data_IF_677338680187
#
_entry.id   IF_677338680187
#
_cell.length_a   1.000
_cell.length_b   1.000
_cell.length_c   1.000
_cell.angle_alpha   90.00
_cell.angle_beta   90.00
_cell.angle_gamma   90.00
#
_symmetry.space_group_name_H-M   'P 1'
#
loop_
_entity.id
_entity.type
_entity.pdbx_description
1 polymer ?
#
# COMPACT_ATOMS: atom_id res chain seq x y z
N UNK A 1 7.25 -22.94 -9.34
CA UNK A 1 7.90 -22.91 -7.91
C UNK A 1 7.81 -21.81 -8.16
N UNK A 2 7.30 -20.91 -7.08
CA UNK A 2 7.29 -19.32 -6.88
C UNK A 2 8.74 -18.65 -6.31
N UNK A 3 8.82 -17.86 -7.01
CA UNK A 3 10.05 -17.45 -6.54
C UNK A 3 10.38 -17.09 -5.10
N UNK A 4 9.45 -16.81 -4.33
CA UNK A 4 9.02 -16.97 -3.11
C UNK A 4 8.24 -18.19 -2.25
N UNK A 5 8.88 -18.97 -2.63
CA UNK A 5 8.97 -20.20 -1.69
C UNK A 5 10.00 -20.08 -0.92
N UNK A 6 9.26 -20.48 0.83
CA UNK A 6 10.65 -20.46 1.88
C UNK A 6 10.73 -18.76 2.74
N UNK A 7 10.52 -17.75 1.65
CA UNK A 7 10.51 -16.81 2.87
C UNK A 7 9.17 -15.93 2.91
N UNK A 8 8.98 -14.75 4.19
CA UNK A 8 8.08 -14.20 4.99
C UNK A 8 6.79 -13.36 3.09
N UNK A 9 6.00 -13.07 3.52
CA UNK A 9 5.39 -12.22 3.08
C UNK A 9 6.02 -10.69 2.93
N UNK A 10 6.68 -10.18 4.12
CA UNK A 10 6.98 -9.00 4.39
C UNK A 10 8.44 -9.38 3.04
N UNK A 11 9.23 -10.31 3.71
CA UNK A 11 10.35 -10.19 2.68
C UNK A 11 9.87 -10.01 1.13
N UNK A 12 9.06 -11.24 0.59
CA UNK A 12 8.17 -11.08 -0.62
C UNK A 12 8.45 -9.70 -1.44
N UNK A 13 7.85 -8.83 -0.34
CA UNK A 13 7.25 -7.31 -0.49
C UNK A 13 8.40 -6.43 -1.10
N UNK A 14 9.36 -6.88 -0.15
CA UNK A 14 10.30 -5.96 0.19
C UNK A 14 11.57 -6.29 -0.92
N UNK A 15 11.35 -7.57 -1.53
CA UNK A 15 12.39 -7.96 -2.64
C UNK A 15 11.75 -7.37 -3.64
N UNK A 16 10.34 -7.24 -4.07
CA UNK A 16 10.01 -6.82 -5.40
C UNK A 16 9.58 -5.50 -5.40
N UNK A 17 9.60 -4.67 -3.96
CA UNK A 17 10.40 -3.29 -4.01
C UNK A 17 11.29 -3.07 -4.71
N UNK A 18 12.88 -3.66 -4.30
CA UNK A 18 14.02 -3.43 -4.85
C UNK A 18 14.40 -3.77 -6.22
N UNK A 19 13.70 -4.79 -6.63
CA UNK A 19 14.11 -5.46 -7.72
C UNK A 19 14.36 -4.02 -8.96
N UNK A 20 15.20 -5.06 -9.91
CA UNK A 20 15.07 -4.51 -10.89
C UNK A 20 14.44 -5.39 -12.08
N UNK A 21 14.50 -4.40 -13.53
CA UNK A 21 13.05 -4.75 -14.14
C UNK A 21 13.44 -6.10 -15.06
N UNK A 22 14.63 -7.11 -14.97
CA UNK A 22 14.60 -7.90 -15.48
C UNK A 22 13.90 -8.87 -14.50
N UNK A 23 14.31 -9.09 -13.28
CA UNK A 23 13.78 -9.58 -11.80
C UNK A 23 12.16 -9.82 -12.04
N UNK A 24 11.45 -8.40 -11.92
CA UNK A 24 10.46 -8.26 -12.23
C UNK A 24 9.76 -9.03 -13.21
N UNK A 25 10.21 -8.70 -14.81
CA UNK A 25 9.94 -9.46 -15.79
C UNK A 25 9.95 -10.89 -15.63
N UNK A 26 10.84 -11.24 -15.34
CA UNK A 26 11.13 -13.13 -14.85
C UNK A 26 9.61 -13.49 -13.78
N UNK A 27 9.47 -12.64 -12.57
CA UNK A 27 8.67 -12.58 -11.43
C UNK A 27 7.40 -12.86 -12.65
N UNK A 28 6.91 -11.57 -13.00
CA UNK A 28 5.50 -11.79 -14.15
C UNK A 28 5.50 -13.09 -14.36
N UNK A 29 6.35 -13.26 -15.12
CA UNK A 29 6.21 -14.44 -15.96
C UNK A 29 5.47 -15.63 -15.45
N UNK A 30 5.43 -15.52 -14.04
CA UNK A 30 4.84 -16.89 -13.26
C UNK A 30 3.65 -16.08 -12.64
N UNK A 31 2.72 -14.98 -12.93
CA UNK A 31 1.69 -14.51 -12.93
C UNK A 31 0.18 -15.84 -13.67
N UNK A 32 -1.04 -15.52 -13.25
CA UNK A 32 -1.74 -15.92 -14.27
C UNK A 32 -1.74 -14.88 -15.76
N UNK A 33 -1.37 -15.16 -16.15
CA UNK A 33 -1.26 -14.84 -18.05
C UNK A 33 -2.41 -13.74 -18.00
N UNK A 34 -3.41 -14.74 -18.26
CA UNK A 34 -4.88 -14.35 -18.13
C UNK A 34 -5.45 -13.58 -17.56
N UNK A 35 -4.81 -12.80 -16.50
CA UNK A 35 -5.18 -11.85 -15.44
C UNK A 35 -4.34 -10.72 -15.34
N UNK A 36 -2.96 -10.99 -16.37
CA UNK A 36 -1.98 -9.74 -16.40
C UNK A 36 -2.81 -8.48 -17.17
N UNK A 37 -2.90 -7.15 -16.51
CA UNK A 37 -3.46 -6.47 -18.16
C UNK A 37 -2.38 -5.97 -19.20
N UNK A 38 -2.63 -5.75 -20.14
CA UNK A 38 -1.52 -4.82 -21.08
C UNK A 38 -1.81 -3.89 -20.49
N UNK A 39 -0.11 -3.60 -19.59
CA UNK A 39 0.49 -2.75 -18.92
C UNK A 39 0.94 -1.88 -19.80
N UNK A 40 1.89 -2.80 -21.40
CA UNK A 40 2.25 -1.67 -22.13
C UNK A 40 1.61 -0.65 -22.74
N UNK A 41 0.59 -0.65 -22.95
CA UNK A 41 -0.42 0.48 -23.43
C UNK A 41 -0.71 1.89 -22.29
N UNK A 42 0.26 1.81 -21.48
CA UNK A 42 0.16 2.48 -20.59
C UNK A 42 1.98 3.12 -20.80
N UNK A 43 2.73 2.04 -21.40
CA UNK A 43 4.38 2.55 -21.28
C UNK A 43 4.08 3.54 -22.55
N UNK A 44 4.20 5.19 -22.09
CA UNK A 44 4.58 5.95 -23.18
C UNK A 44 6.64 6.32 -23.21
N UNK A 45 6.68 7.40 -23.30
CA UNK A 45 8.14 7.91 -23.34
C UNK A 45 8.73 7.76 -21.96
N UNK A 46 7.99 7.28 -20.86
CA UNK A 46 8.19 7.64 -19.46
C UNK A 46 8.87 6.35 -19.42
N UNK A 47 9.84 6.20 -19.29
CA UNK A 47 10.55 4.45 -18.91
C UNK A 47 10.13 4.16 -17.42
N UNK A 48 9.94 4.94 -16.75
CA UNK A 48 9.84 4.19 -14.94
C UNK A 48 8.83 3.83 -15.37
N UNK A 49 7.46 3.55 -16.06
CA UNK A 49 5.97 3.19 -16.34
C UNK A 49 6.47 1.69 -16.15
N UNK A 50 6.99 1.45 -16.59
CA UNK A 50 7.08 -0.48 -16.88
C UNK A 50 7.48 -1.09 -15.56
N UNK A 51 8.40 -0.41 -15.11
CA UNK A 51 8.83 -1.18 -13.75
C UNK A 51 7.68 -1.12 -12.75
N UNK A 52 7.16 0.28 -12.77
CA UNK A 52 6.16 0.59 -12.03
C UNK A 52 5.01 -0.31 -11.90
N UNK A 53 4.35 -0.56 -13.35
CA UNK A 53 3.28 -1.79 -13.58
C UNK A 53 3.72 -2.91 -13.06
N UNK A 54 4.67 -3.46 -13.29
CA UNK A 54 5.02 -4.75 -13.14
C UNK A 54 5.33 -4.67 -11.66
N UNK A 55 6.03 -3.95 -10.60
CA UNK A 55 6.30 -3.99 -9.35
C UNK A 55 4.55 -4.11 -9.12
N UNK A 56 3.64 -3.13 -8.85
CA UNK A 56 2.26 -2.97 -8.67
C UNK A 56 1.61 -4.41 -9.04
N UNK A 57 1.46 -5.28 -10.09
CA UNK A 57 1.33 -6.37 -10.01
C UNK A 57 1.31 -7.74 -9.04
N UNK A 58 2.79 -7.15 -9.03
CA UNK A 58 3.89 -8.43 -8.06
C UNK A 58 3.45 -8.01 -6.66
N UNK A 59 3.35 -7.09 -6.03
CA UNK A 59 2.75 -6.30 -4.84
C UNK A 59 1.45 -6.71 -4.33
N UNK A 60 0.31 -6.68 -5.32
CA UNK A 60 -0.62 -6.82 -5.12
C UNK A 60 -1.25 -8.21 -5.35
N UNK A 61 -0.40 -8.98 -6.17
CA UNK A 61 -0.55 -10.74 -6.10
C UNK A 61 0.13 -11.28 -4.93
N UNK A 62 1.11 -10.63 -4.13
CA UNK A 62 1.85 -11.69 -2.82
C UNK A 62 0.89 -10.59 -1.83
N UNK A 63 0.32 -9.44 -1.78
CA UNK A 63 -0.60 -8.79 -0.43
C UNK A 63 -1.74 -9.16 -0.56
N UNK A 64 -2.73 -9.55 -1.59
CA UNK A 64 -3.75 -10.40 -1.78
C UNK A 64 -3.75 -11.23 -1.47
N UNK A 65 -2.83 -12.16 -1.09
CA UNK A 65 -2.75 -13.83 -1.34
C UNK A 65 -2.86 -14.53 -2.13
N UNK A 66 -2.15 -13.78 -3.32
CA UNK A 66 -2.32 -14.71 -4.64
C UNK A 66 -3.98 -14.63 -5.07
N UNK A 67 -4.42 -13.42 -4.93
CA UNK A 67 -6.13 -13.65 -5.34
C UNK A 67 -5.89 -12.38 -6.09
N UNK A 68 -5.52 -11.42 -6.51
CA UNK A 68 -5.91 -10.32 -6.94
C UNK A 68 -4.82 -9.94 -8.38
N UNK A 69 -4.99 -9.23 -9.36
CA UNK A 69 -4.02 -8.51 -9.86
C UNK A 69 -5.15 -7.44 -11.00
N UNK A 70 -4.31 -5.96 -10.40
CA UNK A 70 -4.66 -4.51 -10.46
C UNK A 70 -5.49 -4.77 -12.36
N UNK A 71 -6.38 -4.37 -12.44
CA UNK A 71 -6.95 -4.00 -14.09
C UNK A 71 -6.32 -2.47 -14.34
N UNK A 72 -5.87 -2.64 -15.21
CA UNK A 72 -5.28 -1.78 -16.21
C UNK A 72 -6.02 -0.24 -16.09
N UNK A 73 -6.76 0.17 -16.01
CA UNK A 73 -7.41 1.14 -15.23
C UNK A 73 -6.85 1.64 -14.18
N UNK A 74 -7.15 0.85 -13.07
CA UNK A 74 -6.39 1.10 -11.63
C UNK A 74 -5.12 1.29 -11.79
N UNK A 75 -4.45 0.49 -12.31
CA UNK A 75 -3.03 0.85 -12.92
C UNK A 75 -2.60 2.25 -13.51
N UNK A 76 -3.29 2.66 -14.37
CA UNK A 76 -3.37 3.93 -15.27
C UNK A 76 -3.90 5.45 -13.86
N UNK A 77 -4.24 5.13 -12.97
CA UNK A 77 -5.08 5.62 -11.80
C UNK A 77 -3.83 5.88 -10.90
N UNK A 78 -3.17 5.10 -10.93
CA UNK A 78 -1.56 4.57 -9.95
C UNK A 78 -0.85 5.48 -10.41
N UNK A 79 -0.44 5.43 -11.60
CA UNK A 79 0.77 6.75 -12.21
C UNK A 79 0.15 7.82 -11.78
N UNK A 80 -0.63 8.18 -10.93
CA UNK A 80 -0.43 9.55 -10.11
C UNK A 80 0.56 9.80 -8.61
N UNK A 81 0.55 8.21 -8.36
CA UNK A 81 1.72 8.04 -7.33
C UNK A 81 3.10 8.07 -7.76
N UNK A 82 3.47 7.66 -8.80
CA UNK A 82 4.60 7.33 -9.50
C UNK A 82 5.08 8.86 -9.49
N UNK A 83 4.29 9.84 -10.20
CA UNK A 83 4.73 11.17 -10.58
C UNK A 83 4.50 11.71 -9.12
N UNK A 84 4.16 11.76 -8.24
CA UNK A 84 3.77 12.53 -7.22
C UNK A 84 3.37 13.52 -7.38
N UNK A 85 2.02 12.75 -7.86
CA UNK A 85 0.73 14.20 -8.12
C UNK A 85 -0.83 13.94 -7.28
N UNK A 86 -1.23 15.44 -6.91
CA UNK A 86 -2.60 14.83 -6.58
C UNK A 86 -3.53 14.57 -7.74
N UNK A 87 -4.58 13.80 -7.52
CA UNK A 87 -5.03 13.35 -8.86
C UNK A 87 -7.04 13.33 -7.81
N UNK A 88 -7.56 13.16 -8.90
CA UNK A 88 -8.93 12.93 -8.80
C UNK A 88 -9.40 12.19 -9.72
N UNK A 89 -10.16 10.82 -8.87
CA UNK A 89 -10.35 9.33 -9.62
C UNK A 89 -11.69 9.63 -9.41
N UNK A 90 -12.35 9.63 -10.85
CA UNK A 90 -13.87 10.05 -11.26
C UNK A 90 -14.05 8.34 -11.26
N UNK A 91 -14.63 7.29 -10.46
CA UNK A 91 -15.20 6.14 -10.87
C UNK A 91 -16.50 5.63 -9.86
N UNK A 92 -17.27 4.61 -10.82
CA UNK A 92 -18.58 4.22 -10.20
C UNK A 92 -17.90 3.34 -9.06
N UNK A 93 -19.23 2.74 -8.55
CA UNK A 93 -18.99 1.43 -7.32
C UNK A 93 -18.33 0.25 -8.58
N UNK A 94 -17.72 -0.55 -8.16
CA UNK A 94 -17.18 -2.03 -8.87
C UNK A 94 -15.55 -1.74 -8.88
N UNK A 95 -15.20 -0.46 -9.11
CA UNK A 95 -14.00 0.17 -10.03
C UNK A 95 -12.79 -0.95 -9.05
N UNK A 96 -12.96 -0.62 -7.76
CA UNK A 96 -11.98 -1.19 -6.86
C UNK A 96 -10.85 -0.19 -6.50
N UNK A 97 -11.68 1.07 -6.49
CA UNK A 97 -11.34 2.40 -5.74
C UNK A 97 -10.06 1.65 -4.16
N UNK A 98 -10.78 1.01 -3.42
CA UNK A 98 -10.43 0.38 -2.36
C UNK A 98 -8.56 -0.30 -3.00
N UNK A 99 -8.33 -0.96 -3.80
CA UNK A 99 -7.25 -1.40 -4.19
C UNK A 99 -6.11 -0.61 -4.39
N UNK A 100 -6.69 0.97 -5.27
CA UNK A 100 -6.04 1.80 -5.15
C UNK A 100 -5.22 2.84 -4.21
N UNK A 101 -6.10 2.51 -2.96
CA UNK A 101 -5.19 3.03 -1.70
C UNK A 101 -4.55 2.21 -1.25
N UNK A 102 -4.68 0.49 -1.50
CA UNK A 102 -3.64 -0.24 -1.17
C UNK A 102 -2.66 -0.28 -1.88
N UNK A 103 -2.62 -0.18 -3.24
CA UNK A 103 -1.60 -0.25 -4.10
C UNK A 103 -0.69 0.91 -3.78
N UNK A 104 -1.27 2.48 -3.10
CA UNK A 104 -0.35 3.70 -2.86
C UNK A 104 0.48 3.10 -1.50
N UNK A 105 -0.09 2.17 -0.43
CA UNK A 105 0.17 1.95 0.86
C UNK A 105 1.16 0.59 0.68
N UNK A 106 1.15 -0.41 -0.20
CA UNK A 106 1.94 -1.40 -0.30
C UNK A 106 3.28 -0.83 -1.34
N UNK A 107 3.42 0.24 -2.10
CA UNK A 107 4.33 0.84 -2.84
C UNK A 107 5.74 1.08 -1.65
N UNK A 108 4.89 1.52 -0.41
CA UNK A 108 5.77 2.18 0.46
C UNK A 108 6.76 1.47 0.88
N UNK A 109 7.99 1.57 0.74
CA UNK A 109 9.00 1.02 1.60
C UNK A 109 8.90 0.61 3.33
N UNK A 110 9.15 -0.63 4.26
CA UNK A 110 8.67 -0.57 4.90
C UNK A 110 10.27 0.49 6.30
N UNK A 111 11.48 0.96 5.41
CA UNK A 111 11.36 2.16 5.53
C UNK A 111 11.18 2.95 5.64
N UNK A 112 10.42 3.64 4.75
CA UNK A 112 9.49 4.82 4.94
C UNK A 112 8.75 4.80 5.95
N UNK A 113 8.61 5.97 6.79
CA UNK A 113 7.80 6.40 8.14
C UNK A 113 6.56 7.22 7.56
N UNK A 114 6.48 6.89 6.21
CA UNK A 114 5.21 7.11 5.48
C UNK A 114 3.80 6.77 6.64
N UNK A 115 2.80 7.55 6.75
CA UNK A 115 1.51 7.27 6.79
C UNK A 115 0.33 7.99 6.14
N UNK A 116 -0.90 7.00 5.79
CA UNK A 116 -1.50 6.74 4.96
C UNK A 116 -2.58 7.27 5.86
N UNK A 117 -3.52 8.75 5.31
CA UNK A 117 -4.97 8.70 6.41
C UNK A 117 -5.71 9.06 4.99
N UNK A 118 -6.62 8.04 4.96
CA UNK A 118 -7.76 8.19 4.43
C UNK A 118 -8.95 8.65 5.03
N UNK A 119 -9.74 9.20 4.77
CA UNK A 119 -11.11 9.95 5.40
C UNK A 119 -12.25 9.65 4.72
N UNK A 120 -12.65 9.00 5.36
CA UNK A 120 -14.35 8.06 5.08
C UNK A 120 -15.47 8.80 5.84
N UNK A 121 -16.33 8.94 5.18
CA UNK A 121 -17.35 9.90 5.71
C UNK A 121 -18.56 8.88 6.67
N UNK A 122 -18.13 7.71 6.48
CA UNK A 122 -19.41 6.67 7.18
C UNK A 122 -18.35 5.85 7.73
N UNK A 123 -18.52 5.27 8.89
CA UNK A 123 -18.38 4.88 9.83
C UNK A 123 -17.92 3.18 9.62
N UNK A 124 -18.97 2.98 9.22
CA UNK A 124 -19.14 1.09 8.73
C UNK A 124 -18.00 0.97 7.91
N UNK A 125 -18.16 2.23 6.29
CA UNK A 125 -17.37 1.74 5.49
C UNK A 125 -15.84 2.11 6.18
N UNK A 126 -15.15 2.72 6.93
CA UNK A 126 -14.02 3.32 7.50
C UNK A 126 -13.67 1.49 7.99
N UNK A 127 -14.57 1.09 9.17
CA UNK A 127 -14.45 -0.35 10.08
C UNK A 127 -14.40 -1.08 8.60
N UNK A 128 -14.89 -1.41 7.21
CA UNK A 128 -14.74 -2.47 6.72
C UNK A 128 -13.52 -2.10 5.94
N UNK A 129 -12.96 -1.09 5.72
CA UNK A 129 -11.91 -1.20 5.15
C UNK A 129 -10.36 -0.97 6.05
N UNK A 130 -10.79 -0.93 7.12
CA UNK A 130 -9.66 -0.92 8.08
C UNK A 130 -9.05 -2.74 8.34
N UNK A 131 -10.59 -3.34 8.33
CA UNK A 131 -10.44 -4.36 8.71
C UNK A 131 -9.85 -5.60 7.09
N UNK A 132 -10.36 -4.72 6.40
CA UNK A 132 -10.00 -5.52 4.67
C UNK A 132 -8.33 -5.38 5.07
N UNK A 133 -8.11 -3.91 5.30
CA UNK A 133 -6.37 -3.71 4.68
C UNK A 133 -5.21 -4.83 5.83
N UNK A 134 -5.84 -4.52 7.04
CA UNK A 134 -5.20 -5.78 7.78
C UNK A 134 -5.19 -7.13 7.70
N UNK A 135 -6.33 -7.70 7.16
CA UNK A 135 -6.51 -9.12 7.57
C UNK A 135 -6.04 -9.55 5.94
N UNK A 136 -6.64 -8.82 4.82
CA UNK A 136 -6.27 -9.56 3.19
C UNK A 136 -4.69 -9.26 3.17
N UNK A 137 -4.36 -8.01 3.33
CA UNK A 137 -3.14 -7.53 3.25
C UNK A 137 -2.36 -7.25 3.68
N UNK A 138 -2.20 -7.32 4.88
CA UNK A 138 -1.40 -7.21 5.89
C UNK A 138 -0.81 -5.30 6.30
N UNK A 139 -1.71 -4.74 6.04
CA UNK A 139 -1.72 -3.07 6.12
C UNK A 139 -2.02 -2.81 7.69
N UNK A 140 -1.11 -2.35 8.52
CA UNK A 140 -1.95 -1.96 10.21
C UNK A 140 -2.69 -0.51 9.41
N UNK A 141 -3.89 -0.71 9.56
CA UNK A 141 -4.42 0.63 9.64
C UNK A 141 -5.59 0.35 11.17
N UNK A 142 -5.14 2.06 11.48
CA UNK A 142 -6.56 2.18 12.96
C UNK A 142 -7.38 2.95 12.57
N UNK A 143 -8.88 2.86 12.54
CA UNK A 143 -9.58 3.76 12.27
C UNK A 143 -10.18 4.65 13.30
N UNK A 144 -10.12 6.27 13.10
CA UNK A 144 -10.34 6.78 14.18
C UNK A 144 -11.44 7.12 13.68
N UNK A 145 -12.44 7.44 14.99
CA UNK A 145 -14.11 8.16 15.06
C UNK A 145 -14.27 8.64 16.43
N UNK A 146 -15.86 8.50 16.68
CA UNK A 146 -16.07 8.98 17.72
C UNK A 146 -16.04 8.24 18.73
N UNK A 147 -16.45 6.98 18.29
CA UNK A 147 -15.71 5.70 19.27
C UNK A 147 -14.70 5.68 20.32
N UNK A 148 -13.62 5.79 19.27
CA UNK A 148 -12.50 6.08 19.37
C UNK A 148 -12.42 6.57 20.91
N UNK A 149 -13.12 8.00 20.79
CA UNK A 149 -12.74 9.24 21.78
C UNK A 149 -13.93 8.95 22.71
N UNK A 150 -14.94 8.59 22.76
CA UNK A 150 -15.24 8.00 23.64
C UNK A 150 -14.44 6.28 24.46
N UNK A 151 -13.69 5.96 24.03
CA UNK A 151 -12.98 5.12 25.25
C UNK A 151 -11.86 5.11 25.70
N UNK A 152 -10.96 6.45 25.02
CA UNK A 152 -9.52 6.61 25.43
C UNK A 152 -10.21 8.19 26.94
N UNK A 153 -9.40 7.40 27.96
CA UNK A 153 -9.70 8.82 29.06
C UNK A 153 -8.78 10.33 28.66
N UNK A 154 -9.18 11.42 29.15
CA UNK A 154 -8.40 12.57 28.87
C UNK A 154 -6.94 12.24 29.73
N UNK A 155 -6.94 11.59 30.74
CA UNK A 155 -5.56 11.09 30.68
C UNK A 155 -4.84 10.31 29.85
N UNK A 156 -5.23 9.29 29.17
CA UNK A 156 -4.95 8.30 27.97
C UNK A 156 -4.28 9.26 26.61
N UNK A 157 -4.99 10.62 26.18
CA UNK A 157 -4.81 11.61 25.61
C UNK A 157 -3.48 11.99 25.89
N UNK A 158 -3.15 12.29 27.47
CA UNK A 158 -2.42 13.20 27.15
C UNK A 158 -0.72 12.83 27.80
N UNK A 159 -1.18 11.26 28.19
CA UNK A 159 -0.18 10.15 28.21
C UNK A 159 0.70 9.85 27.12
N UNK A 160 -0.49 10.17 25.72
CA UNK A 160 0.38 9.52 24.76
C UNK A 160 1.03 11.04 24.19
N UNK A 161 0.87 12.19 24.24
CA UNK A 161 1.45 13.51 24.07
C UNK A 161 2.92 13.68 25.08
N UNK A 162 2.77 13.20 26.06
CA UNK A 162 4.04 12.90 27.07
C UNK A 162 5.06 12.05 26.50
N UNK A 163 4.44 11.15 25.70
CA UNK A 163 5.50 10.04 25.23
C UNK A 163 6.16 10.66 23.55
N UNK A 164 5.76 11.99 23.13
CA UNK A 164 6.85 12.42 21.68
C UNK A 164 7.31 13.37 22.53
N UNK A 165 8.14 13.85 23.89
CA UNK A 165 8.89 14.79 24.33
C UNK A 165 10.00 13.27 24.76
N UNK A 166 9.41 12.56 25.45
CA UNK A 166 10.05 11.41 26.47
C UNK A 166 11.32 10.96 25.21
N UNK A 167 11.38 11.02 23.64
CA UNK A 167 12.32 10.54 22.84
C UNK A 167 12.68 11.71 22.63
N UNK A 168 12.63 12.73 22.09
CA UNK A 168 13.56 13.89 22.19
C UNK A 168 14.65 14.45 23.30
N UNK A 169 14.36 14.27 24.51
CA UNK A 169 15.43 14.67 25.86
C UNK A 169 16.52 13.36 25.63
N UNK A 170 16.63 12.44 24.87
CA UNK A 170 17.19 11.02 25.06
C UNK A 170 18.35 11.21 23.96
N UNK A 171 18.36 12.05 22.86
CA UNK A 171 19.38 12.34 22.03
C UNK A 171 20.07 13.32 22.47
N UNK A 172 20.09 13.69 23.82
CA UNK A 172 20.97 14.78 23.64
C UNK A 172 21.63 15.17 25.12
N UNK A 173 22.43 13.49 25.49
CA UNK A 173 22.87 13.49 26.53
C UNK A 173 24.40 12.42 26.37
N UNK A 174 25.12 13.04 25.11
CA UNK A 174 26.97 12.54 24.94
C UNK A 174 27.09 14.23 24.73
N UNK A 175 27.53 14.72 25.62
CA UNK A 175 28.62 15.79 25.81
C UNK A 175 29.86 15.07 26.68
#
# INVERSE_FOLDING_TARGET
MLWIDGITRAEALEMVRNANLDDLERWLACLPQEKVPNYKELVGEDYSVEPYCIRLCLLVWIASQFTQIPKLLQLKASLAFLHKKDSLLYAGTGFGKTLIIVMANILENASSKAVTITISPLKRLQQSQSQLFWEHYGIFTLAINEDTLATMSDSDWNASAGLTHGLVSSLGARG
#
